data_IF_195481562016
#
_entry.id   IF_195481562016
#
_cell.length_a   1.000
_cell.length_b   1.000
_cell.length_c   1.000
_cell.angle_alpha   90.00
_cell.angle_beta   90.00
_cell.angle_gamma   90.00
#
_symmetry.space_group_name_H-M   'P 1'
#
loop_
_entity.id
_entity.type
_entity.pdbx_description
1 polymer ?
#
# COMPACT_ATOMS: atom_id res chain seq x y z
N UNK A 1 9.83 -12.36 5.50
CA UNK A 1 8.66 -11.36 5.49
C UNK A 1 9.08 -11.10 3.57
N UNK A 2 9.79 -11.29 2.79
CA UNK A 2 9.88 -11.32 1.42
C UNK A 2 9.34 -12.42 0.66
N UNK A 3 9.29 -13.81 1.48
CA UNK A 3 8.65 -14.64 0.99
C UNK A 3 6.94 -15.07 0.93
N UNK A 4 6.14 -13.61 2.09
CA UNK A 4 4.81 -13.51 2.14
C UNK A 4 5.03 -12.50 0.89
N UNK A 5 5.29 -11.87 0.66
CA UNK A 5 4.89 -10.22 -0.65
C UNK A 5 5.06 -11.46 -1.99
N UNK A 6 5.65 -12.36 -2.27
CA UNK A 6 6.34 -12.92 -3.29
C UNK A 6 4.31 -13.89 -3.82
N UNK A 7 3.63 -14.42 -2.22
CA UNK A 7 2.55 -14.94 -2.17
C UNK A 7 1.65 -14.33 -3.15
N UNK A 8 1.27 -13.30 -2.92
CA UNK A 8 0.21 -12.40 -3.94
C UNK A 8 0.61 -11.97 -4.01
N UNK A 9 1.64 -11.47 -4.76
CA UNK A 9 2.14 -11.33 -6.38
C UNK A 9 2.26 -12.78 -7.35
N UNK A 10 2.76 -14.01 -7.06
CA UNK A 10 2.53 -15.18 -7.31
C UNK A 10 0.90 -15.50 -8.08
N UNK A 11 -0.14 -14.89 -6.83
CA UNK A 11 -1.77 -15.12 -6.70
C UNK A 11 -2.23 -14.46 -8.11
N UNK A 12 -1.69 -13.03 -7.84
CA UNK A 12 -2.13 -12.39 -8.74
C UNK A 12 -1.92 -12.37 -10.36
N UNK A 13 -0.36 -12.72 -10.44
CA UNK A 13 -0.07 -13.40 -11.63
C UNK A 13 -0.82 -14.45 -12.16
N UNK A 14 -1.28 -15.79 -11.00
CA UNK A 14 -2.07 -16.66 -11.53
C UNK A 14 -3.58 -16.63 -12.20
N UNK A 15 -3.76 -15.44 -11.04
CA UNK A 15 -5.27 -15.21 -11.64
C UNK A 15 -4.96 -14.39 -13.11
N UNK A 16 -3.93 -13.47 -13.33
CA UNK A 16 -3.72 -12.79 -15.24
C UNK A 16 -3.62 -13.51 -15.87
N UNK A 17 -2.94 -14.57 -15.39
CA UNK A 17 -2.79 -15.60 -17.03
C UNK A 17 -4.13 -16.50 -17.40
N UNK A 18 -4.54 -16.79 -15.63
CA UNK A 18 -5.89 -17.60 -16.69
C UNK A 18 -6.81 -16.65 -17.20
N UNK A 19 -6.66 -15.18 -16.64
CA UNK A 19 -7.91 -14.32 -17.21
C UNK A 19 -7.60 -14.31 -18.94
N UNK A 20 -6.20 -14.42 -19.13
CA UNK A 20 -5.90 -14.12 -20.45
C UNK A 20 -6.33 -15.36 -20.73
N UNK A 21 -6.12 -16.25 -20.56
CA UNK A 21 -6.03 -18.17 -21.16
C UNK A 21 -7.41 -18.58 -20.79
N UNK A 22 -8.57 -17.73 -20.56
CA UNK A 22 -9.92 -18.20 -19.91
C UNK A 22 -10.64 -18.00 -21.79
N UNK A 23 -10.47 -17.44 -22.54
CA UNK A 23 -10.80 -18.00 -23.87
C UNK A 23 -11.10 -19.90 -24.29
N UNK A 24 -9.47 -20.20 -23.56
CA UNK A 24 -9.02 -21.17 -24.05
C UNK A 24 -9.25 -22.70 -23.88
N UNK A 25 -9.97 -22.16 -22.20
CA UNK A 25 -9.94 -22.68 -21.60
C UNK A 25 -11.57 -23.31 -21.90
N UNK A 26 -12.65 -22.40 -21.61
CA UNK A 26 -13.71 -22.67 -22.19
C UNK A 26 -14.01 -23.58 -23.67
N UNK A 27 -13.07 -23.35 -23.72
CA UNK A 27 -13.20 -24.37 -25.57
C UNK A 27 -12.98 -25.76 -24.86
N UNK A 28 -11.83 -26.17 -24.46
CA UNK A 28 -11.82 -27.42 -24.08
C UNK A 28 -12.65 -27.98 -22.75
N UNK A 29 -13.25 -27.11 -21.77
CA UNK A 29 -13.47 -27.93 -20.39
C UNK A 29 -14.62 -26.92 -19.96
N UNK A 30 -15.84 -26.73 -20.71
CA UNK A 30 -17.01 -25.77 -20.69
C UNK A 30 -17.72 -26.34 -19.42
N UNK A 31 -17.53 -27.39 -18.56
CA UNK A 31 -18.28 -27.22 -17.08
C UNK A 31 -17.27 -27.49 -16.02
N UNK A 32 -15.78 -26.70 -15.96
CA UNK A 32 -15.16 -26.65 -14.95
C UNK A 32 -15.12 -25.22 -14.10
N UNK A 33 -15.59 -24.58 -15.06
CA UNK A 33 -16.11 -22.88 -13.96
C UNK A 33 -17.26 -22.24 -14.21
N UNK A 34 -17.76 -21.98 -13.14
CA UNK A 34 -19.18 -21.31 -12.96
C UNK A 34 -18.76 -19.54 -13.52
N UNK A 35 -20.13 -19.26 -14.34
CA UNK A 35 -19.61 -17.98 -15.19
C UNK A 35 -19.55 -16.85 -13.87
N UNK A 36 -19.85 -17.29 -12.79
CA UNK A 36 -19.57 -16.03 -11.55
C UNK A 36 -18.10 -16.00 -11.17
N UNK A 37 -17.36 -17.17 -11.28
CA UNK A 37 -15.62 -16.99 -10.77
C UNK A 37 -14.88 -16.38 -12.23
N UNK A 38 -15.41 -16.63 -13.77
CA UNK A 38 -14.71 -16.20 -14.48
C UNK A 38 -14.74 -14.21 -14.33
N UNK A 39 -16.04 -13.41 -13.72
CA UNK A 39 -16.05 -11.96 -13.81
C UNK A 39 -15.11 -11.86 -12.64
N UNK A 40 -15.23 -12.93 -11.13
CA UNK A 40 -14.64 -12.59 -10.33
C UNK A 40 -12.87 -11.67 -10.37
N UNK A 41 -12.39 -12.87 -11.35
CA UNK A 41 -11.30 -13.29 -12.02
C UNK A 41 -10.70 -12.07 -12.70
N UNK A 42 -12.17 -11.72 -13.85
CA UNK A 42 -11.28 -10.49 -14.29
C UNK A 42 -11.41 -9.44 -13.74
N UNK A 43 -12.25 -9.47 -12.69
CA UNK A 43 -11.75 -7.95 -11.47
C UNK A 43 -10.94 -8.16 -11.08
N UNK A 44 -10.45 -9.14 -10.31
CA UNK A 44 -8.83 -9.42 -9.29
C UNK A 44 -8.03 -9.21 -10.54
N UNK A 45 -7.94 -9.66 -11.74
CA UNK A 45 -6.89 -9.21 -12.80
C UNK A 45 -6.89 -7.66 -12.86
N UNK A 46 -7.89 -7.33 -13.67
CA UNK A 46 -7.84 -5.96 -13.51
C UNK A 46 -7.16 -4.97 -12.41
N UNK A 47 -7.44 -5.46 -11.14
CA UNK A 47 -6.96 -4.55 -10.09
C UNK A 47 -5.81 -4.89 -10.05
N UNK A 48 -5.20 -6.14 -10.41
CA UNK A 48 -4.01 -6.79 -10.14
C UNK A 48 -2.51 -5.90 -10.99
N UNK A 49 -3.42 -5.61 -12.31
CA UNK A 49 -2.54 -5.09 -13.46
C UNK A 49 -2.47 -3.55 -13.41
N UNK A 50 -3.74 -2.74 -12.47
CA UNK A 50 -3.62 -1.49 -12.80
C UNK A 50 -2.97 -0.77 -11.54
N UNK A 51 -3.16 -1.79 -10.51
CA UNK A 51 -2.95 -1.02 -8.51
C UNK A 51 -2.29 -1.73 -8.94
N UNK A 52 -1.82 -3.33 -8.63
CA UNK A 52 -0.99 -3.77 -7.39
C UNK A 52 0.49 -4.21 -8.23
N UNK A 53 0.90 -4.46 -9.22
CA UNK A 53 1.97 -4.62 -10.34
C UNK A 53 2.68 -3.57 -10.10
N UNK A 54 2.00 -2.43 -10.62
CA UNK A 54 2.52 -0.75 -10.71
C UNK A 54 2.84 -0.41 -9.29
N UNK A 55 2.37 -0.60 -7.97
CA UNK A 55 2.72 -0.92 -6.78
C UNK A 55 4.04 -1.42 -6.53
N UNK A 56 4.10 -2.91 -6.56
CA UNK A 56 4.38 -4.02 -6.36
C UNK A 56 5.82 -3.90 -6.91
N UNK A 57 6.32 -3.38 -8.12
CA UNK A 57 7.54 -3.41 -8.90
C UNK A 57 7.94 -2.32 -8.30
N UNK A 58 8.10 -0.89 -7.27
CA UNK A 58 8.47 0.12 -7.31
C UNK A 58 8.80 -0.10 -5.49
N UNK A 59 8.33 -1.17 -4.92
CA UNK A 59 8.15 -1.69 -3.59
C UNK A 59 9.80 -1.53 -3.10
N UNK A 60 10.74 -1.88 -3.63
CA UNK A 60 12.27 -2.03 -3.26
C UNK A 60 12.70 -1.15 -3.07
N UNK A 61 12.48 0.32 -3.41
CA UNK A 61 12.81 1.51 -3.75
C UNK A 61 12.18 2.48 -1.92
N UNK A 62 13.22 2.35 -1.21
CA UNK A 62 12.71 3.13 0.41
C UNK A 62 12.58 4.98 0.19
N UNK A 63 13.21 5.23 -0.93
CA UNK A 63 13.24 7.38 -1.07
C UNK A 63 11.93 7.26 -1.11
N UNK A 64 11.22 6.39 -1.83
CA UNK A 64 10.03 6.64 -2.87
C UNK A 64 8.45 5.76 -1.97
N UNK A 65 9.11 5.07 -1.44
CA UNK A 65 7.58 4.56 -0.40
C UNK A 65 6.82 5.34 0.34
N UNK A 66 7.12 6.39 0.82
CA UNK A 66 5.91 7.51 1.24
C UNK A 66 4.91 7.87 0.12
N UNK A 67 6.04 8.36 -0.95
CA UNK A 67 5.21 9.35 -1.99
C UNK A 67 4.46 8.03 -2.24
N UNK A 68 4.56 6.63 -2.48
CA UNK A 68 3.88 5.51 -3.17
C UNK A 68 3.18 5.47 -2.64
N UNK A 69 3.15 4.96 -1.18
CA UNK A 69 1.67 4.60 -0.34
C UNK A 69 0.68 5.36 -0.65
N UNK A 70 1.12 6.92 -0.48
CA UNK A 70 0.05 7.79 -0.17
C UNK A 70 -1.00 8.02 -1.89
N UNK A 71 0.10 7.80 -2.49
CA UNK A 71 -0.16 7.75 -4.35
C UNK A 71 -1.63 6.50 -4.38
N UNK A 72 -1.09 5.31 -3.72
CA UNK A 72 -1.95 4.23 -3.69
C UNK A 72 -3.17 4.66 -2.97
N UNK A 73 -2.80 4.95 -1.98
CA UNK A 73 -4.26 5.49 -0.82
C UNK A 73 -5.14 6.38 -1.97
N UNK A 74 -4.83 7.24 -2.56
CA UNK A 74 -5.59 8.02 -3.17
C UNK A 74 -6.30 7.13 -4.81
N UNK A 75 -5.11 6.24 -5.71
CA UNK A 75 -5.68 5.79 -6.26
C UNK A 75 -7.29 4.92 -6.07
N UNK A 76 -6.96 4.43 -4.66
CA UNK A 76 -8.29 3.70 -4.23
C UNK A 76 -9.33 4.20 -3.53
N UNK A 77 -9.05 5.48 -3.23
CA UNK A 77 -9.98 6.23 -3.05
C UNK A 77 -10.83 6.78 -4.08
N UNK A 78 -10.20 6.87 -5.28
CA UNK A 78 -10.71 7.52 -6.72
C UNK A 78 -11.66 6.14 -7.13
N UNK A 79 -11.12 4.80 -6.99
CA UNK A 79 -11.92 3.62 -7.38
C UNK A 79 -12.84 3.40 -6.74
N UNK A 80 -12.49 4.31 -5.39
CA UNK A 80 -14.04 3.26 -4.59
C UNK A 80 -15.37 4.20 -5.16
N UNK A 81 -15.13 4.95 -5.87
CA UNK A 81 -16.24 5.45 -6.55
C UNK A 81 -17.27 4.64 -8.08
N UNK A 82 -15.91 3.96 -8.14
CA UNK A 82 -16.81 2.67 -9.03
C UNK A 82 -16.81 1.48 -8.26
N UNK A 83 -16.19 1.13 -7.32
CA UNK A 83 -15.73 -0.50 -6.59
C UNK A 83 -15.79 -0.06 -5.42
N UNK A 84 -16.51 -0.03 -4.37
CA UNK A 84 -16.68 0.73 -2.71
C UNK A 84 -16.43 -0.76 -1.77
N UNK A 85 -16.98 -1.88 -2.52
CA UNK A 85 -16.59 -2.85 -1.46
C UNK A 85 -15.03 -3.27 -1.26
N UNK A 86 -14.50 -3.45 -2.79
CA UNK A 86 -12.99 -3.72 -3.02
C UNK A 86 -12.20 -2.48 -2.30
N UNK A 87 -12.20 -1.58 -2.67
CA UNK A 87 -11.52 0.17 -2.49
C UNK A 87 -11.43 -0.17 -1.10
N UNK A 88 -12.75 -0.37 0.49
CA UNK A 88 -12.74 -0.29 1.42
C UNK A 88 -11.80 -1.44 2.02
N UNK A 89 -11.54 -2.98 1.68
CA UNK A 89 -10.82 -3.88 1.96
C UNK A 89 -9.28 -3.18 1.43
N UNK A 90 -9.16 -2.98 0.40
CA UNK A 90 -7.59 -2.45 -0.07
C UNK A 90 -7.27 -1.28 0.82
N UNK A 91 -7.65 -0.79 1.05
CA UNK A 91 -7.70 0.80 2.23
C UNK A 91 -7.28 0.29 3.41
N UNK A 92 -8.17 -0.66 3.92
CA UNK A 92 -8.00 -1.52 5.69
C UNK A 92 -6.39 -1.44 5.70
N UNK A 93 -6.27 -2.56 4.34
CA UNK A 93 -4.83 -3.12 3.92
C UNK A 93 -3.72 -2.28 3.97
N UNK A 94 -3.89 -0.79 3.58
CA UNK A 94 -3.18 0.25 3.39
C UNK A 94 -2.88 0.60 4.65
N UNK A 95 -4.07 0.99 5.40
CA UNK A 95 -3.93 1.69 6.98
C UNK A 95 -2.82 0.71 7.45
N UNK A 96 -2.66 -0.58 7.43
CA UNK A 96 -2.07 -1.44 8.04
C UNK A 96 0.03 -0.82 8.14
N UNK A 97 0.03 -0.68 6.67
CA UNK A 97 1.08 -0.12 6.84
C UNK A 97 1.54 1.17 6.54
N UNK A 98 0.68 2.26 7.11
CA UNK A 98 1.02 3.64 7.32
C UNK A 98 2.10 4.16 8.89
N UNK A 99 2.09 2.90 9.19
CA UNK A 99 3.25 3.29 10.47
C UNK A 99 4.68 4.36 10.36
N UNK A 100 4.99 4.18 9.57
CA UNK A 100 5.98 5.16 9.14
C UNK A 100 5.60 6.56 8.39
N UNK A 101 4.37 6.86 7.84
CA UNK A 101 4.07 8.02 7.34
C UNK A 101 3.68 8.83 8.55
N UNK A 102 4.51 9.36 9.17
CA UNK A 102 4.64 10.19 10.06
C UNK A 102 5.71 11.45 10.05
N UNK A 103 5.67 12.78 10.98
CA UNK A 103 6.35 13.92 10.54
C UNK A 103 8.28 13.21 11.16
N UNK A 104 8.10 12.22 11.49
CA UNK A 104 9.89 11.89 11.97
C UNK A 104 10.49 11.68 10.35
N UNK A 105 9.27 10.31 9.82
CA UNK A 105 9.88 9.86 8.24
C UNK A 105 9.72 10.80 7.51
N UNK A 106 9.07 11.74 7.18
CA UNK A 106 8.92 12.96 6.24
C UNK A 106 10.11 13.71 5.69
N UNK A 107 11.02 13.62 6.66
CA UNK A 107 12.96 13.33 5.76
C UNK A 107 13.09 12.96 4.67
N UNK A 108 12.78 11.36 4.46
CA UNK A 108 13.33 10.49 3.87
C UNK A 108 12.42 10.74 2.44
N UNK A 109 11.35 11.52 2.12
CA UNK A 109 10.65 12.08 0.95
C UNK A 109 11.62 13.53 0.49
N UNK A 110 12.64 14.03 1.42
CA UNK A 110 13.87 15.07 0.28
C UNK A 110 14.87 14.15 -0.55
N UNK A 111 14.81 12.67 -0.47
CA UNK A 111 15.66 11.51 -1.02
C UNK A 111 14.57 11.42 -2.38
N UNK A 112 13.44 11.43 -2.44
CA UNK A 112 12.40 11.06 -3.96
C UNK A 112 12.51 12.31 -4.95
N UNK A 113 13.58 11.52 -5.57
CA UNK A 113 13.42 12.14 -7.19
C UNK A 113 12.42 12.25 -8.00
N UNK A 114 11.26 11.28 -7.84
CA UNK A 114 10.18 11.65 -8.33
C UNK A 114 8.63 12.42 -7.99
N UNK A 115 9.26 13.19 -6.69
CA UNK A 115 8.30 14.26 -6.62
C UNK A 115 8.72 15.67 -7.13
N UNK A 116 7.92 16.78 -7.45
CA UNK A 116 7.92 17.54 -8.23
C UNK A 116 8.97 18.81 -7.39
N UNK A 117 9.82 19.45 -7.51
CA UNK A 117 10.66 20.33 -7.34
C UNK A 117 10.20 21.10 -6.24
N UNK A 118 8.86 21.80 -6.90
CA UNK A 118 8.48 22.86 -6.22
C UNK A 118 7.58 22.12 -4.53
N UNK A 119 7.27 21.02 -4.29
CA UNK A 119 6.94 20.39 -3.34
C UNK A 119 8.06 19.75 -2.45
N UNK A 120 9.42 19.38 -2.74
CA UNK A 120 10.30 19.24 -2.43
C UNK A 120 11.16 20.70 -1.81
N UNK A 121 10.66 21.52 -2.66
CA UNK A 121 11.21 22.99 -1.86
C UNK A 121 10.54 23.53 -0.77
N UNK A 122 9.11 23.53 -0.65
CA UNK A 122 8.55 23.60 0.25
C UNK A 122 8.62 22.65 1.32
N UNK A 123 8.85 21.39 1.34
CA UNK A 123 8.51 20.45 2.05
C UNK A 123 10.19 21.04 3.30
N UNK A 124 11.37 20.90 2.43
CA UNK A 124 12.24 21.41 3.00
C UNK A 124 12.80 22.56 3.34
N UNK A 125 11.60 23.49 3.12
CA UNK A 125 11.72 25.18 3.64
C UNK A 125 10.66 25.38 5.16
N UNK A 126 9.94 24.15 5.00
CA UNK A 126 8.88 23.79 6.39
C UNK A 126 10.07 23.12 7.26
N UNK A 127 10.68 22.34 6.93
CA UNK A 127 11.47 21.50 7.91
C UNK A 127 12.62 22.24 7.89
N UNK A 128 12.72 22.83 8.09
CA UNK A 128 14.19 23.98 8.69
C UNK A 128 13.30 25.24 8.89
N UNK A 129 12.21 25.57 9.10
CA UNK A 129 11.51 25.99 10.12
C UNK A 129 10.88 25.29 10.99
N UNK A 130 11.35 24.28 11.43
CA UNK A 130 10.40 23.44 12.04
C UNK A 130 11.69 23.42 13.83
N UNK A 131 11.51 23.83 14.85
CA UNK A 131 11.81 23.90 15.99
C UNK A 131 12.71 22.46 15.82
N UNK A 132 14.15 22.59 16.26
CA UNK A 132 14.91 21.25 16.40
C UNK A 132 14.85 20.81 18.09
N UNK A 133 14.47 19.87 18.39
CA UNK A 133 14.72 19.59 19.61
C UNK A 133 15.40 19.65 20.53
N UNK A 134 15.62 20.33 21.47
CA UNK A 134 16.79 21.15 22.38
C UNK A 134 17.82 19.91 22.86
N UNK A 135 16.83 18.80 22.94
CA UNK A 135 18.09 17.46 23.45
C UNK A 135 17.24 15.95 22.44
N UNK A 136 17.92 15.12 22.25
CA UNK A 136 17.53 13.77 21.98
C UNK A 136 18.03 13.41 22.42
N UNK A 137 16.16 12.26 23.61
CA UNK A 137 16.61 11.26 24.06
C UNK A 137 17.15 10.20 23.30
N UNK A 138 18.46 10.00 23.85
CA UNK A 138 19.42 8.58 22.89
C UNK A 138 18.64 7.76 23.65
N UNK A 139 18.18 6.72 23.15
CA UNK A 139 17.70 5.42 23.53
C UNK A 139 17.75 3.91 22.49
N UNK A 140 17.82 3.05 23.16
CA UNK A 140 17.67 2.10 22.18
C UNK A 140 16.09 1.90 21.71
N UNK A 141 16.24 1.70 20.42
CA UNK A 141 15.09 1.93 19.65
C UNK A 141 13.80 0.86 20.19
N UNK A 142 12.99 1.65 20.94
CA UNK A 142 12.22 1.00 21.97
C UNK A 142 10.86 0.66 21.31
N UNK A 143 10.64 -0.80 21.42
CA UNK A 143 9.88 -1.34 20.60
C UNK A 143 7.90 -0.79 21.09
N UNK A 144 8.37 0.32 22.39
CA UNK A 144 7.18 0.85 22.61
C UNK A 144 6.31 1.63 21.27
N UNK A 145 6.73 1.72 20.97
CA UNK A 145 6.10 2.50 19.21
C UNK A 145 5.12 1.84 18.97
N UNK A 146 4.39 0.57 19.32
CA UNK A 146 3.10 0.17 19.39
C UNK A 146 2.23 -0.18 20.11
N UNK A 147 2.47 0.36 21.13
CA UNK A 147 1.62 0.36 22.84
C UNK A 147 0.74 1.48 23.13
N UNK A 148 0.33 2.27 22.53
CA UNK A 148 -0.15 3.44 22.90
C UNK A 148 -2.12 3.38 22.89
N UNK A 149 -2.38 2.25 22.59
CA UNK A 149 -3.59 2.29 22.68
C UNK A 149 -4.23 1.24 23.09
N UNK A 150 -3.86 0.73 24.03
CA UNK A 150 -4.40 -0.41 25.43
C UNK A 150 -4.03 -0.36 26.73
N UNK A 151 -4.32 0.65 27.17
CA UNK A 151 -3.47 1.45 28.45
C UNK A 151 -4.95 2.14 29.09
N UNK A 152 -6.34 2.53 28.23
CA UNK A 152 -7.33 3.62 28.77
C UNK A 152 -8.42 2.26 29.41
N UNK A 153 -8.52 1.10 29.26
CA UNK A 153 -9.42 0.13 29.99
C UNK A 153 -9.10 -0.32 31.19
N UNK A 154 -8.27 -0.80 31.95
CA UNK A 154 -7.99 -1.06 33.45
C UNK A 154 -7.89 0.07 33.96
N UNK A 155 -8.49 0.42 34.26
CA UNK A 155 -8.77 1.65 35.68
C UNK A 155 -10.27 1.82 36.11
N UNK A 156 -11.18 0.71 35.77
CA UNK A 156 -12.24 1.12 36.34
C UNK A 156 -12.85 -0.33 37.35
N UNK A 157 -12.15 -0.85 38.09
CA UNK A 157 -12.83 -1.53 38.99
C UNK A 157 -12.85 -1.28 40.63
#
# INVERSE_FOLDING_TARGET
>A
MASHRARFMAQGVYNLTYDILQPQFSNLCPDIIPLQDEKLIHEIGSFTALFYVPWFIKTPIPAIAPSLDLKAINEIIQYSELCLKPAEVVLKSLEKHNWYLNERFVVMCLADKCLPVDQLHKLALKLAQTAKPTSYKMGKLSSEIFTDNEKKNNKKN
#
